data_IF_616048156417
#
_entry.id   IF_616048156417
#
_cell.length_a   1.000
_cell.length_b   1.000
_cell.length_c   1.000
_cell.angle_alpha   90.00
_cell.angle_beta   90.00
_cell.angle_gamma   90.00
#
_symmetry.space_group_name_H-M   'P 1'
#
loop_
_entity.id
_entity.type
_entity.pdbx_description
1 polymer ?
#
# COMPACT_ATOMS: atom_id res chain seq x y z
N UNK A 1 -41.80 -6.29 -30.34
CA UNK A 1 -41.13 -5.08 -29.77
C UNK A 1 -39.47 -5.69 -29.11
N UNK A 2 -38.94 -5.53 -29.99
CA UNK A 2 -37.02 -6.14 -29.78
C UNK A 2 -36.09 -5.19 -28.82
N UNK A 3 -36.15 -4.84 -27.74
CA UNK A 3 -35.32 -4.01 -27.37
C UNK A 3 -33.70 -4.58 -27.91
N UNK A 4 -33.02 -3.71 -28.20
CA UNK A 4 -31.51 -3.68 -28.49
C UNK A 4 -30.47 -3.37 -27.55
N UNK A 5 -29.63 -4.48 -27.61
CA UNK A 5 -28.44 -3.90 -26.38
C UNK A 5 -27.21 -2.63 -27.39
N UNK A 6 -27.17 -1.64 -25.97
CA UNK A 6 -25.69 -1.30 -26.29
C UNK A 6 -24.32 -1.81 -26.41
N UNK A 7 -24.30 -1.99 -27.97
CA UNK A 7 -23.41 -2.43 -28.38
C UNK A 7 -22.14 -1.47 -28.11
N UNK A 8 -20.70 -1.72 -27.45
CA UNK A 8 -19.57 -0.44 -27.64
C UNK A 8 -18.79 -1.20 -28.45
N UNK A 9 -18.65 0.49 -29.51
CA UNK A 9 -18.03 0.54 -30.56
C UNK A 9 -16.64 0.26 -29.95
N UNK A 10 -15.71 -1.20 -30.22
CA UNK A 10 -14.43 -1.55 -30.26
C UNK A 10 -13.75 -0.48 -31.32
N UNK A 11 -13.54 0.12 -31.94
CA UNK A 11 -12.53 0.49 -33.02
C UNK A 11 -11.50 2.04 -32.62
N UNK A 12 -10.44 1.44 -32.58
CA UNK A 12 -9.19 2.59 -33.05
C UNK A 12 -8.77 3.02 -31.63
N UNK A 13 -8.05 2.26 -31.16
CA UNK A 13 -6.73 2.42 -30.11
C UNK A 13 -5.93 1.53 -30.63
N UNK A 14 -5.63 1.66 -31.70
CA UNK A 14 -4.54 1.01 -32.64
C UNK A 14 -2.87 1.99 -32.45
N UNK A 15 -2.27 1.71 -31.65
CA UNK A 15 -1.47 2.63 -31.47
C UNK A 15 0.09 2.08 -30.39
N UNK A 16 -0.28 1.18 -29.62
CA UNK A 16 1.03 0.71 -28.75
C UNK A 16 1.30 -0.86 -29.43
N UNK A 17 2.35 -0.96 -29.66
CA UNK A 17 3.59 -2.02 -30.50
C UNK A 17 3.60 -2.75 -28.80
N UNK A 18 2.72 -3.78 -28.81
CA UNK A 18 2.95 -4.68 -27.87
C UNK A 18 4.10 -5.61 -28.27
N UNK A 19 5.47 -4.94 -27.87
CA UNK A 19 7.14 -5.85 -28.01
C UNK A 19 7.52 -5.98 -27.06
N UNK A 20 6.79 -7.37 -26.29
CA UNK A 20 7.55 -8.34 -25.62
C UNK A 20 6.70 -9.56 -25.53
N UNK A 21 7.18 -10.69 -26.26
CA UNK A 21 7.24 -12.09 -25.87
C UNK A 21 7.50 -12.26 -24.59
N UNK A 22 6.01 -12.51 -23.93
CA UNK A 22 6.08 -12.61 -22.26
C UNK A 22 7.44 -13.59 -22.19
N UNK A 23 8.09 -12.93 -20.98
CA UNK A 23 8.87 -14.04 -20.00
C UNK A 23 8.10 -15.00 -19.56
N UNK A 24 9.00 -15.84 -19.52
CA UNK A 24 9.27 -17.27 -18.46
C UNK A 24 9.31 -17.04 -17.43
N UNK A 25 8.33 -16.40 -16.31
CA UNK A 25 8.37 -16.17 -15.25
C UNK A 25 8.99 -17.49 -14.87
N UNK A 26 10.54 -16.71 -14.33
CA UNK A 26 10.90 -18.09 -13.41
C UNK A 26 10.58 -17.67 -12.07
N UNK A 27 9.18 -18.26 -11.22
CA UNK A 27 8.75 -17.66 -9.93
C UNK A 27 9.91 -18.10 -9.00
N UNK A 28 11.09 -18.75 -9.25
CA UNK A 28 12.23 -18.86 -7.92
C UNK A 28 12.97 -18.19 -8.21
N UNK A 29 13.24 -16.82 -9.08
CA UNK A 29 13.77 -15.57 -8.86
C UNK A 29 13.24 -14.78 -8.95
N UNK A 30 13.35 -14.10 -7.73
CA UNK A 30 12.45 -12.67 -7.92
C UNK A 30 12.68 -11.49 -8.27
N UNK A 31 12.22 -10.93 -8.99
CA UNK A 31 12.99 -9.37 -9.63
C UNK A 31 13.74 -8.34 -8.50
N UNK A 32 14.83 -7.84 -8.92
CA UNK A 32 15.21 -7.39 -7.75
C UNK A 32 14.40 -6.05 -7.79
N UNK A 33 14.54 -5.29 -5.83
CA UNK A 33 13.71 -4.27 -5.91
C UNK A 33 14.64 -3.21 -6.43
N UNK A 34 14.26 -3.27 -7.60
CA UNK A 34 14.88 -1.93 -8.69
C UNK A 34 14.20 -0.49 -8.26
N UNK A 35 14.04 -0.28 -6.85
CA UNK A 35 12.82 0.88 -6.34
C UNK A 35 14.17 1.77 -5.78
N UNK A 36 14.70 3.02 -6.49
CA UNK A 36 15.27 4.12 -5.63
C UNK A 36 15.37 4.46 -4.45
N UNK A 37 16.76 4.67 -3.94
CA UNK A 37 16.16 4.83 -2.13
C UNK A 37 15.80 6.25 -2.87
N UNK A 38 14.88 6.59 -1.16
CA UNK A 38 14.03 8.30 -1.11
C UNK A 38 15.24 9.10 -0.97
N UNK A 39 14.86 10.48 -1.50
CA UNK A 39 15.92 11.51 -1.61
C UNK A 39 15.79 12.17 0.01
N UNK A 40 16.81 12.30 0.62
CA UNK A 40 16.46 12.72 2.06
C UNK A 40 17.63 13.72 2.28
N UNK A 41 17.74 13.92 3.13
CA UNK A 41 18.32 15.11 4.03
C UNK A 41 18.57 14.60 5.42
N UNK A 42 19.43 14.61 6.29
CA UNK A 42 19.79 14.07 7.60
C UNK A 42 20.02 15.28 8.16
N UNK A 43 19.77 15.28 9.26
CA UNK A 43 20.23 16.59 9.92
C UNK A 43 21.27 15.95 10.87
N UNK A 44 22.03 16.59 12.12
CA UNK A 44 23.13 16.88 12.64
C UNK A 44 22.72 15.76 14.10
N UNK A 45 20.94 15.87 14.61
CA UNK A 45 20.21 15.23 15.56
C UNK A 45 19.47 13.91 14.99
N UNK A 46 20.19 13.49 13.66
CA UNK A 46 19.43 12.65 13.48
C UNK A 46 18.05 12.37 12.73
N UNK A 47 17.57 13.54 12.47
CA UNK A 47 16.09 13.40 11.76
C UNK A 47 16.82 13.71 10.14
N UNK A 48 15.63 13.08 10.12
CA UNK A 48 15.42 13.06 8.08
C UNK A 48 14.40 13.61 7.74
N UNK A 49 14.72 14.66 6.64
CA UNK A 49 13.40 15.35 5.91
C UNK A 49 13.87 15.08 4.38
N UNK A 50 12.59 14.45 3.39
CA UNK A 50 12.52 14.29 2.38
C UNK A 50 12.56 15.33 1.42
N UNK A 51 12.98 15.52 0.03
CA UNK A 51 13.68 16.33 -0.98
C UNK A 51 12.72 15.92 -2.12
N UNK A 52 12.31 14.61 -2.05
CA UNK A 52 11.31 14.52 -3.58
C UNK A 52 10.44 13.10 -3.45
N UNK A 53 9.25 13.29 -3.78
CA UNK A 53 8.18 12.13 -3.96
C UNK A 53 8.33 11.22 -4.53
N UNK A 54 8.36 10.03 -4.56
CA UNK A 54 8.73 9.18 -5.84
C UNK A 54 7.46 7.80 -6.06
N UNK A 55 6.45 8.13 -5.33
CA UNK A 55 5.54 7.52 -5.15
C UNK A 55 3.89 8.42 -5.02
N UNK A 56 3.26 8.37 -5.54
CA UNK A 56 1.76 8.94 -5.31
C UNK A 56 0.96 8.01 -5.26
N UNK A 57 0.15 7.86 -4.16
CA UNK A 57 -1.07 7.22 -4.07
C UNK A 57 -2.29 7.95 -4.22
N UNK A 58 -2.86 7.67 -5.60
CA UNK A 58 -3.64 8.38 -5.88
C UNK A 58 -5.11 7.68 -5.94
N UNK A 59 -6.26 8.27 -5.58
CA UNK A 59 -7.26 7.87 -5.13
C UNK A 59 -8.40 8.31 -6.54
N UNK A 60 -8.65 7.38 -7.33
CA UNK A 60 -9.63 7.83 -8.54
C UNK A 60 -11.32 7.62 -8.22
N UNK A 61 -11.25 6.80 -7.06
CA UNK A 61 -12.62 6.70 -6.28
C UNK A 61 -12.27 6.95 -4.89
N UNK A 62 -13.39 7.68 -4.03
CA UNK A 62 -13.57 7.90 -2.91
C UNK A 62 -14.38 6.57 -1.99
N UNK A 63 -14.96 5.88 -3.08
CA UNK A 63 -15.97 4.96 -2.01
C UNK A 63 -15.68 3.56 -2.64
N UNK A 64 -16.49 2.50 -1.69
CA UNK A 64 -16.54 1.06 -1.78
C UNK A 64 -17.65 0.75 -2.06
N UNK A 65 -17.22 -1.03 -2.67
CA UNK A 65 -18.39 -1.50 -2.53
C UNK A 65 -18.45 -3.05 -1.99
N UNK A 66 -17.79 -2.60 -0.80
CA UNK A 66 -17.40 -3.18 0.41
C UNK A 66 -17.53 -2.61 1.40
N UNK A 67 -17.94 -3.06 2.78
CA UNK A 67 -17.73 -2.58 4.21
C UNK A 67 -17.55 -3.17 5.27
N UNK A 68 -15.74 -3.20 5.26
CA UNK A 68 -15.31 -4.18 5.97
C UNK A 68 -14.84 -3.35 7.21
N UNK A 69 -15.33 -3.83 8.59
CA UNK A 69 -15.05 -3.17 9.82
C UNK A 69 -14.11 -2.78 10.47
N UNK A 70 -12.87 -3.38 9.60
CA UNK A 70 -11.48 -2.62 9.76
C UNK A 70 -10.91 -1.55 9.06
N UNK A 71 -11.77 -1.13 8.13
CA UNK A 71 -11.12 -0.26 7.26
C UNK A 71 -10.55 0.86 7.58
N UNK A 72 -9.54 1.33 6.96
CA UNK A 72 -8.97 2.46 7.33
C UNK A 72 -9.32 3.54 7.04
N UNK A 73 -10.02 3.53 6.13
CA UNK A 73 -10.47 4.88 5.33
C UNK A 73 -12.28 4.96 5.84
N UNK A 74 -12.47 4.47 5.94
CA UNK A 74 -14.13 4.22 6.78
C UNK A 74 -14.56 3.72 8.17
N UNK A 75 -13.95 3.33 8.66
CA UNK A 75 -14.14 3.08 10.49
C UNK A 75 -13.38 3.75 11.22
N UNK A 76 -11.81 4.72 10.79
CA UNK A 76 -11.15 4.99 12.01
C UNK A 76 -11.73 6.46 12.03
N UNK A 77 -10.73 7.99 12.34
CA UNK A 77 -11.10 8.77 13.23
C UNK A 77 -11.33 9.45 11.79
N UNK A 78 -10.47 9.39 10.99
CA UNK A 78 -10.92 10.64 9.76
C UNK A 78 -12.07 10.11 8.80
N UNK A 79 -13.29 11.15 8.70
CA UNK A 79 -14.21 10.90 8.27
C UNK A 79 -14.68 11.83 6.93
N UNK A 80 -12.87 12.58 6.35
CA UNK A 80 -12.97 13.43 5.17
C UNK A 80 -13.81 12.88 4.25
N UNK A 81 -13.59 11.46 3.98
CA UNK A 81 -13.87 10.48 2.83
C UNK A 81 -15.61 10.82 2.46
N UNK A 82 -16.38 11.05 3.56
CA UNK A 82 -17.57 11.37 3.27
C UNK A 82 -18.13 12.69 2.34
N UNK A 83 -17.81 13.87 2.72
CA UNK A 83 -17.62 15.23 1.82
C UNK A 83 -16.95 14.91 0.38
N UNK A 84 -15.76 14.09 -0.12
CA UNK A 84 -15.38 13.74 -1.01
C UNK A 84 -16.17 13.75 -2.14
N UNK A 85 -15.66 14.09 -3.40
CA UNK A 85 -16.52 13.76 -4.57
C UNK A 85 -16.24 12.03 -4.84
N UNK A 86 -17.49 11.25 -5.36
CA UNK A 86 -17.35 9.57 -5.64
C UNK A 86 -16.08 9.48 -6.49
N UNK A 87 -15.85 10.52 -7.65
CA UNK A 87 -14.70 10.16 -8.20
C UNK A 87 -13.97 11.05 -8.65
N UNK A 88 -12.76 11.06 -9.10
CA UNK A 88 -12.19 12.10 -9.26
C UNK A 88 -12.62 12.89 -10.35
N UNK A 89 -12.44 13.97 -10.58
CA UNK A 89 -13.02 15.02 -11.64
C UNK A 89 -12.44 14.93 -12.84
N UNK A 90 -12.19 15.54 -14.52
CA UNK A 90 -11.07 15.75 -15.40
C UNK A 90 -10.52 17.01 -14.96
N UNK A 91 -10.90 17.84 -14.04
CA UNK A 91 -9.75 19.09 -13.87
C UNK A 91 -8.78 18.88 -12.83
N UNK A 92 -8.88 17.82 -12.32
CA UNK A 92 -8.34 17.40 -10.62
C UNK A 92 -7.52 16.13 -11.60
N UNK A 93 -7.72 15.54 -12.47
CA UNK A 93 -6.82 14.31 -12.98
C UNK A 93 -5.83 15.56 -13.57
N UNK A 94 -6.36 16.26 -14.66
CA UNK A 94 -5.36 16.99 -15.35
C UNK A 94 -4.56 17.95 -14.37
N UNK A 95 -4.37 18.37 -13.05
CA UNK A 95 -3.71 19.04 -12.34
C UNK A 95 -3.06 18.05 -11.88
N UNK A 96 -3.56 17.16 -11.11
CA UNK A 96 -2.74 16.10 -11.12
C UNK A 96 -1.40 15.40 -11.95
N UNK A 97 -1.79 15.40 -12.95
CA UNK A 97 -0.79 14.95 -14.06
C UNK A 97 0.14 16.10 -14.59
N UNK A 98 -0.07 17.11 -14.03
CA UNK A 98 0.57 18.36 -14.44
C UNK A 98 1.67 18.42 -13.34
N UNK A 99 1.37 18.14 -12.01
CA UNK A 99 1.95 18.05 -10.84
C UNK A 99 3.06 16.88 -10.62
N UNK A 100 2.74 15.84 -11.35
CA UNK A 100 3.43 14.08 -11.04
C UNK A 100 4.45 14.95 -12.19
N UNK A 101 4.29 15.18 -13.71
CA UNK A 101 5.14 15.76 -14.31
C UNK A 101 6.26 17.05 -14.30
N UNK A 102 5.88 18.06 -13.65
CA UNK A 102 6.84 19.24 -12.85
C UNK A 102 7.20 18.23 -11.37
N UNK A 103 7.08 18.01 -10.83
CA UNK A 103 8.25 17.30 -10.14
C UNK A 103 8.72 16.33 -9.99
N UNK A 104 8.72 15.28 -11.38
CA UNK A 104 9.37 14.13 -11.73
C UNK A 104 10.51 14.74 -12.46
N UNK A 105 10.30 16.12 -13.31
CA UNK A 105 10.96 16.89 -14.24
C UNK A 105 12.51 17.69 -13.16
N UNK A 106 11.75 18.88 -11.79
CA UNK A 106 12.42 19.19 -11.39
C UNK A 106 13.27 18.06 -10.43
N UNK A 107 13.36 16.86 -10.28
CA UNK A 107 14.35 16.44 -9.05
C UNK A 107 15.12 15.37 -10.53
N UNK A 108 14.64 15.35 -11.34
CA UNK A 108 15.33 14.39 -12.82
C UNK A 108 14.80 13.29 -11.69
N UNK A 109 14.05 12.79 -11.61
CA UNK A 109 13.46 11.47 -11.11
C UNK A 109 13.83 10.82 -12.32
N UNK A 110 14.67 8.98 -12.05
CA UNK A 110 14.56 8.87 -13.14
C UNK A 110 13.19 7.34 -13.27
N UNK A 111 12.54 7.02 -12.20
CA UNK A 111 11.05 6.28 -12.06
C UNK A 111 10.86 7.10 -10.94
N UNK A 112 8.89 6.76 -11.23
CA UNK A 112 7.88 7.06 -10.23
C UNK A 112 6.73 5.82 -10.33
N UNK A 113 6.25 5.87 -8.93
CA UNK A 113 5.54 4.77 -9.05
C UNK A 113 3.77 5.75 -8.63
N UNK A 114 2.79 5.38 -9.58
CA UNK A 114 1.62 5.88 -9.74
C UNK A 114 0.45 4.44 -9.08
N UNK A 115 0.47 4.73 -7.77
CA UNK A 115 -0.56 3.49 -7.15
C UNK A 115 -1.97 4.27 -6.89
N UNK A 116 -2.80 3.60 -7.69
CA UNK A 116 -4.27 3.20 -8.18
C UNK A 116 -5.00 2.67 -6.30
N UNK A 117 -5.28 3.73 -6.03
CA UNK A 117 -6.21 3.13 -4.29
C UNK A 117 -7.04 3.96 -4.66
N UNK A 118 -7.52 4.30 -2.80
CA UNK A 118 -8.47 4.96 -2.24
C UNK A 118 -10.02 4.33 -2.62
N UNK A 119 -11.25 4.23 -1.80
CA UNK A 119 -12.11 3.38 -1.52
C UNK A 119 -11.74 1.70 -2.49
N UNK A 120 -12.71 1.63 -3.45
CA UNK A 120 -12.25 0.76 -4.44
C UNK A 120 -11.96 1.64 -5.51
N UNK A 121 -10.89 1.60 -6.46
CA UNK A 121 -10.62 2.31 -7.68
C UNK A 121 -10.73 1.87 -8.74
N UNK A 122 -11.50 0.21 -8.68
CA UNK A 122 -12.25 0.15 -10.00
C UNK A 122 -13.35 0.52 -10.29
N UNK A 123 -14.34 1.15 -9.13
CA UNK A 123 -15.50 2.24 -9.43
C UNK A 123 -15.13 3.52 -10.10
N UNK A 124 -13.75 3.99 -10.24
CA UNK A 124 -13.89 5.25 -11.03
C UNK A 124 -14.24 4.98 -12.63
N UNK A 125 -14.22 3.23 -13.15
CA UNK A 125 -14.34 3.03 -14.23
C UNK A 125 -13.39 2.99 -15.23
N UNK A 126 -13.26 2.04 -16.38
CA UNK A 126 -12.30 1.58 -17.38
C UNK A 126 -12.12 2.97 -17.91
N UNK A 127 -12.38 3.96 -18.11
CA UNK A 127 -12.43 5.07 -19.20
C UNK A 127 -11.25 5.93 -18.77
N UNK A 128 -12.06 6.18 -17.22
CA UNK A 128 -11.23 6.80 -16.18
C UNK A 128 -9.83 6.19 -15.82
N UNK A 129 -9.68 4.82 -15.67
CA UNK A 129 -8.00 5.22 -15.52
C UNK A 129 -7.66 4.70 -16.71
N UNK A 130 -8.07 4.54 -17.36
CA UNK A 130 -7.25 4.34 -19.01
C UNK A 130 -6.80 5.69 -19.63
N UNK A 131 -7.58 6.93 -19.46
CA UNK A 131 -7.40 8.47 -19.68
C UNK A 131 -6.37 8.96 -18.83
N UNK A 132 -6.05 8.74 -17.42
CA UNK A 132 -5.47 8.97 -16.20
C UNK A 132 -4.23 8.52 -16.68
N UNK A 133 -3.91 7.15 -16.36
CA UNK A 133 -2.70 6.47 -16.82
C UNK A 133 -1.76 6.94 -17.26
N UNK A 134 -2.66 6.71 -19.28
CA UNK A 134 -1.89 7.74 -20.47
C UNK A 134 -1.53 8.83 -20.54
N UNK A 135 -2.75 9.52 -19.51
CA UNK A 135 -2.28 11.14 -19.48
C UNK A 135 -0.77 11.20 -18.76
N UNK A 136 -1.00 10.20 -17.45
CA UNK A 136 0.32 10.65 -16.72
C UNK A 136 1.88 10.18 -17.33
N UNK A 137 1.69 8.75 -18.03
CA UNK A 137 2.66 8.71 -19.03
C UNK A 137 3.18 9.73 -20.22
N UNK A 138 2.06 10.22 -20.34
CA UNK A 138 2.45 11.40 -21.80
C UNK A 138 3.53 12.75 -21.18
N UNK A 139 2.28 13.02 -19.74
CA UNK A 139 2.94 14.48 -19.37
C UNK A 139 4.32 14.11 -18.66
N UNK A 140 5.17 12.71 -18.58
CA UNK A 140 6.17 12.61 -18.43
C UNK A 140 7.17 12.41 -19.40
N UNK A 141 6.83 12.27 -20.50
CA UNK A 141 7.25 11.86 -21.64
C UNK A 141 8.47 13.47 -22.03
N UNK A 142 9.84 12.67 -22.31
CA UNK A 142 10.78 14.14 -22.57
C UNK A 142 11.69 14.04 -20.93
N UNK A 143 11.34 13.91 -19.95
CA UNK A 143 12.01 14.18 -18.32
C UNK A 143 12.72 12.40 -18.47
N UNK A 144 13.11 11.74 -19.19
CA UNK A 144 13.58 10.85 -18.85
C UNK A 144 12.91 9.72 -17.71
N UNK A 145 12.44 10.40 -17.16
CA UNK A 145 11.17 9.48 -16.46
C UNK A 145 10.38 8.54 -16.73
N UNK A 146 10.37 7.05 -16.21
CA UNK A 146 9.75 5.78 -16.33
C UNK A 146 8.30 5.90 -15.04
N UNK A 147 7.70 5.32 -15.64
CA UNK A 147 6.37 5.34 -14.83
C UNK A 147 5.86 4.01 -14.32
N UNK A 148 5.74 3.77 -12.95
CA UNK A 148 5.19 2.16 -13.23
C UNK A 148 3.76 2.15 -12.44
N UNK A 149 2.78 1.97 -13.03
CA UNK A 149 1.40 1.71 -12.28
C UNK A 149 1.26 0.55 -11.69
N UNK A 150 0.61 0.68 -10.19
CA UNK A 150 0.00 -0.27 -9.94
C UNK A 150 -1.29 0.52 -9.62
N UNK A 151 -2.07 -0.79 -8.79
CA UNK A 151 -3.81 -1.22 -8.67
C UNK A 151 -3.55 -1.87 -7.36
N UNK A 152 -4.45 -1.37 -6.39
CA UNK A 152 -4.61 -1.63 -5.30
C UNK A 152 -6.48 -2.22 -5.34
N UNK A 153 -7.12 -3.38 -5.30
CA UNK A 153 -8.31 -3.74 -5.40
C UNK A 153 -8.56 -4.54 -4.51
N UNK A 154 -10.29 -4.58 -3.99
CA UNK A 154 -10.60 -5.79 -2.98
C UNK A 154 -10.98 -6.88 -3.97
N UNK A 155 -10.79 -6.71 -5.28
CA UNK A 155 -10.91 -7.83 -6.25
C UNK A 155 -12.22 -8.34 -6.88
N UNK A 156 -13.42 -7.62 -5.96
CA UNK A 156 -14.59 -8.36 -6.66
C UNK A 156 -15.02 -7.62 -8.04
N UNK A 157 -14.64 -6.61 -8.46
CA UNK A 157 -14.75 -6.16 -9.88
C UNK A 157 -14.29 -6.54 -10.70
N UNK A 158 -13.16 -7.42 -10.61
CA UNK A 158 -12.26 -7.92 -11.61
C UNK A 158 -12.87 -8.94 -12.43
N UNK A 159 -12.85 -8.57 -13.76
CA UNK A 159 -13.60 -9.29 -15.11
C UNK A 159 -12.39 -9.58 -16.19
N UNK A 160 -12.33 -10.30 -16.89
CA UNK A 160 -11.10 -10.46 -17.81
C UNK A 160 -11.14 -9.48 -19.06
N UNK A 161 -12.54 -8.25 -18.85
CA UNK A 161 -12.21 -7.32 -19.81
C UNK A 161 -11.52 -6.42 -19.07
N UNK A 162 -11.75 -6.10 -17.41
CA UNK A 162 -10.72 -5.26 -16.59
C UNK A 162 -9.17 -5.32 -16.56
N UNK A 163 -8.88 -7.01 -16.63
CA UNK A 163 -7.99 -7.42 -16.81
C UNK A 163 -7.51 -7.27 -18.16
N UNK A 164 -8.17 -7.04 -19.28
CA UNK A 164 -7.49 -6.94 -20.71
C UNK A 164 -6.95 -5.24 -20.68
N UNK A 165 -7.69 -4.42 -20.21
CA UNK A 165 -7.47 -3.07 -20.43
C UNK A 165 -6.39 -2.73 -19.30
N UNK A 166 -6.28 -3.31 -18.11
CA UNK A 166 -4.84 -3.19 -17.15
C UNK A 166 -3.74 -4.14 -17.93
N UNK A 167 -3.79 -4.78 -18.90
CA UNK A 167 -2.71 -5.62 -19.21
C UNK A 167 -1.69 -4.35 -20.57
N UNK A 168 -3.24 -4.69 -21.54
CA UNK A 168 -2.77 -3.20 -22.64
C UNK A 168 -1.95 -1.78 -21.83
N UNK A 169 -2.71 -1.27 -20.40
CA UNK A 169 -2.05 -0.06 -19.78
C UNK A 169 -0.45 -0.59 -18.84
N UNK A 170 -0.50 -1.57 -19.00
CA UNK A 170 0.88 -2.07 -17.99
C UNK A 170 0.49 -1.85 -16.58
N UNK A 171 -0.72 -1.89 -15.99
CA UNK A 171 -1.05 -1.47 -14.70
C UNK A 171 -0.84 -2.63 -13.66
N UNK A 172 -0.01 -2.71 -12.88
CA UNK A 172 -0.06 -3.97 -12.02
C UNK A 172 -0.59 -4.27 -10.73
N UNK A 173 -1.87 -5.61 -10.81
CA UNK A 173 -2.76 -5.72 -9.48
C UNK A 173 -2.57 -6.58 -8.08
N UNK A 174 -2.07 -5.42 -7.12
CA UNK A 174 -2.46 -6.01 -5.44
C UNK A 174 -3.85 -6.68 -5.22
N UNK A 175 -4.15 -7.86 -4.65
CA UNK A 175 -5.28 -7.95 -4.53
C UNK A 175 -5.47 -8.04 -2.98
N UNK A 176 -6.38 -7.29 -2.54
CA UNK A 176 -6.69 -8.09 -0.71
C UNK A 176 -7.32 -9.01 -0.19
N UNK A 177 -6.69 -10.09 0.39
CA UNK A 177 -7.10 -11.11 0.90
C UNK A 177 -6.54 -11.80 2.21
N UNK A 178 -7.07 -11.99 2.89
CA UNK A 178 -7.03 -12.17 4.54
C UNK A 178 -6.82 -13.42 4.82
N UNK A 179 -6.71 -14.25 3.93
CA UNK A 179 -6.59 -15.68 4.00
C UNK A 179 -7.92 -16.63 3.50
N UNK A 180 -8.10 -17.88 4.35
CA UNK A 180 -9.34 -18.37 3.69
C UNK A 180 -10.86 -18.08 4.09
N UNK A 181 -11.61 -18.57 3.42
CA UNK A 181 -13.18 -17.75 3.47
C UNK A 181 -13.52 -17.31 4.80
N UNK A 182 -13.39 -18.25 5.88
CA UNK A 182 -14.10 -17.67 7.17
C UNK A 182 -13.19 -16.24 8.05
N UNK A 183 -12.04 -16.33 7.65
CA UNK A 183 -11.14 -15.26 8.02
C UNK A 183 -11.51 -14.30 7.71
N UNK A 184 -11.49 -14.09 6.00
CA UNK A 184 -11.99 -13.37 5.30
C UNK A 184 -13.46 -12.50 5.36
N UNK A 185 -14.20 -13.66 5.15
CA UNK A 185 -15.78 -13.22 5.16
C UNK A 185 -16.05 -12.61 7.05
N UNK A 186 -15.32 -12.44 7.50
CA UNK A 186 -15.30 -12.51 8.81
C UNK A 186 -15.05 -10.53 9.07
N UNK A 187 -14.73 -10.31 8.05
CA UNK A 187 -14.58 -8.62 8.10
C UNK A 187 -15.05 -7.62 6.55
N UNK A 188 -14.92 -8.69 5.13
CA UNK A 188 -14.71 -8.34 4.13
C UNK A 188 -16.21 -8.89 3.44
N UNK A 189 -17.26 -7.54 3.69
CA UNK A 189 -18.65 -8.38 3.41
C UNK A 189 -19.06 -7.19 2.52
N UNK A 190 -19.87 -7.66 1.84
CA UNK A 190 -20.44 -6.53 1.17
C UNK A 190 -21.60 -5.58 1.78
N UNK A 191 -22.54 -4.69 1.25
CA UNK A 191 -23.27 -3.38 2.26
C UNK A 191 -25.00 -4.39 1.92
N UNK A 192 -25.04 -3.99 2.94
CA UNK A 192 -26.87 -4.57 3.86
C UNK A 192 -26.47 -4.68 4.95
N UNK A 193 -28.25 -3.94 5.38
CA UNK A 193 -28.77 -4.12 7.19
C UNK A 193 -28.72 -5.88 7.09
N UNK A 194 -27.42 -6.20 7.81
CA UNK A 194 -27.53 -8.16 8.63
C UNK A 194 -25.89 -8.07 8.07
N UNK A 195 -25.80 -9.25 8.48
CA UNK A 195 -24.01 -10.24 8.16
C UNK A 195 -24.16 -9.93 6.25
N UNK A 196 -23.49 -9.08 5.98
CA UNK A 196 -23.37 -9.07 4.42
C UNK A 196 -22.75 -10.09 3.80
N UNK A 197 -23.15 -10.60 2.27
CA UNK A 197 -22.65 -11.55 2.02
C UNK A 197 -21.16 -11.21 1.78
N UNK A 198 -20.35 -12.49 2.41
CA UNK A 198 -18.98 -12.26 1.86
C UNK A 198 -18.49 -12.24 0.60
N UNK A 199 -17.12 -11.73 0.59
CA UNK A 199 -16.83 -11.65 -0.46
C UNK A 199 -15.78 -12.65 -1.34
N UNK A 200 -15.03 -13.29 0.16
CA UNK A 200 -14.06 -14.26 -0.43
C UNK A 200 -14.42 -15.18 -1.81
N UNK A 201 -15.40 -15.90 -2.07
CA UNK A 201 -15.62 -16.67 -3.00
C UNK A 201 -15.54 -15.86 -4.70
N UNK A 202 -16.03 -14.35 -4.62
CA UNK A 202 -15.63 -13.63 -5.61
C UNK A 202 -14.52 -13.34 -5.78
N UNK A 203 -13.59 -12.83 -4.60
CA UNK A 203 -12.20 -12.95 -4.86
C UNK A 203 -11.46 -13.46 -5.01
N UNK A 204 -11.59 -14.53 -4.85
CA UNK A 204 -11.30 -16.24 -5.18
C UNK A 204 -11.30 -16.34 -6.62
N UNK A 205 -12.29 -16.19 -7.45
CA UNK A 205 -12.45 -16.39 -8.44
C UNK A 205 -12.00 -15.47 -9.39
N UNK A 206 -12.24 -13.70 -9.14
CA UNK A 206 -10.76 -13.46 -9.82
C UNK A 206 -9.53 -13.15 -9.37
N UNK A 207 -8.95 -13.63 -8.55
CA UNK A 207 -7.22 -14.59 -8.45
C UNK A 207 -7.26 -15.46 -8.91
N UNK A 208 -8.20 -16.47 -9.47
CA UNK A 208 -7.87 -17.98 -10.92
C UNK A 208 -7.96 -17.14 -11.83
N UNK A 209 -8.42 -15.81 -12.48
CA UNK A 209 -8.27 -15.25 -13.82
C UNK A 209 -6.84 -14.74 -13.62
N UNK A 210 -6.90 -13.69 -12.63
CA UNK A 210 -5.18 -13.15 -12.47
C UNK A 210 -4.20 -14.02 -12.67
N UNK A 211 -4.50 -15.17 -11.88
CA UNK A 211 -3.26 -16.34 -11.88
C UNK A 211 -2.94 -17.38 -12.79
N UNK A 212 -4.16 -16.80 -14.22
CA UNK A 212 -3.93 -17.52 -15.30
C UNK A 212 -2.67 -17.46 -16.47
N UNK A 213 -2.06 -17.40 -17.00
CA UNK A 213 -0.98 -17.71 -17.53
C UNK A 213 -1.16 -15.93 -18.42
N UNK A 214 -2.37 -15.97 -19.54
CA UNK A 214 -2.41 -14.19 -19.78
C UNK A 214 -2.23 -13.26 -18.87
N UNK A 215 -2.53 -13.52 -17.67
CA UNK A 215 -2.55 -12.39 -16.76
C UNK A 215 -1.61 -12.33 -15.60
N UNK A 216 -0.86 -13.21 -15.74
CA UNK A 216 0.35 -13.24 -14.64
C UNK A 216 0.66 -12.37 -14.47
N UNK A 217 1.81 -11.61 -15.41
CA UNK A 217 2.27 -10.78 -15.64
C UNK A 217 1.88 -9.58 -14.53
N UNK A 218 0.63 -9.36 -14.92
CA UNK A 218 -0.59 -7.86 -13.78
C UNK A 218 -0.15 -8.67 -12.32
N UNK A 219 -0.15 -9.90 -11.91
CA UNK A 219 -0.43 -10.50 -10.59
C UNK A 219 0.61 -9.32 -9.70
N UNK A 220 0.51 -8.62 -9.04
CA UNK A 220 1.39 -7.88 -8.20
C UNK A 220 1.83 -8.33 -6.72
N UNK A 221 0.61 -9.13 -5.95
CA UNK A 221 0.89 -9.85 -4.95
C UNK A 221 -0.33 -9.32 -3.97
N UNK A 222 -0.44 -10.07 -3.08
CA UNK A 222 -1.79 -10.29 -2.29
C UNK A 222 -1.39 -8.67 -0.50
N UNK A 223 -2.36 -8.39 -0.28
CA UNK A 223 -2.61 -7.72 0.77
C UNK A 223 -3.76 -8.64 1.85
N UNK A 224 -3.22 -9.36 2.93
CA UNK A 224 -3.77 -9.70 4.60
C UNK A 224 -3.53 -8.81 5.62
N UNK A 225 -5.14 -8.30 6.03
CA UNK A 225 -4.85 -7.78 7.30
C UNK A 225 -4.75 -8.91 8.17
N UNK A 226 -4.04 -8.78 9.34
CA UNK A 226 -3.91 -9.83 10.37
C UNK A 226 -4.93 -9.49 11.43
N UNK A 227 -5.90 -10.42 11.32
CA UNK A 227 -6.84 -10.54 12.92
C UNK A 227 -5.81 -12.18 13.48
N UNK A 228 -5.49 -11.99 14.47
CA UNK A 228 -4.99 -12.98 15.29
C UNK A 228 -6.11 -13.86 15.81
N UNK A 229 -7.24 -13.84 15.45
CA UNK A 229 -8.15 -14.82 15.90
C UNK A 229 -8.50 -15.63 14.75
N UNK A 230 -7.28 -15.56 13.69
CA UNK A 230 -7.19 -16.44 12.33
C UNK A 230 -5.86 -17.22 12.86
N UNK A 231 -6.08 -18.64 12.42
CA UNK A 231 -4.67 -19.35 11.96
C UNK A 231 -3.76 -18.97 11.62
N UNK A 232 -2.54 -18.63 12.13
CA UNK A 232 -1.66 -18.36 10.93
C UNK A 232 -1.25 -18.93 9.87
N UNK A 233 -0.84 -20.22 10.74
CA UNK A 233 -0.03 -21.33 9.51
C UNK A 233 -0.97 -21.37 8.11
N UNK A 234 -2.62 -21.68 8.44
CA UNK A 234 -3.62 -22.25 7.49
C UNK A 234 -4.09 -20.97 6.74
N UNK A 235 -4.33 -19.30 7.52
CA UNK A 235 -3.98 -18.30 6.34
C UNK A 235 -2.76 -17.89 5.65
N UNK A 236 -1.51 -18.10 5.78
CA UNK A 236 -0.58 -18.46 5.11
C UNK A 236 -0.47 -19.47 3.86
N UNK A 237 -1.10 -20.51 4.34
CA UNK A 237 -1.13 -21.72 2.88
C UNK A 237 -2.58 -21.30 2.00
N UNK A 238 -3.08 -20.99 2.78
CA UNK A 238 -4.37 -20.04 1.74
C UNK A 238 -4.14 -18.98 0.49
N UNK A 239 -3.38 -18.22 1.46
CA UNK A 239 -2.79 -17.23 0.15
C UNK A 239 -1.53 -17.71 -0.50
N UNK A 240 -1.00 -18.70 0.32
CA UNK A 240 -0.13 -19.49 -0.89
C UNK A 240 -0.50 -20.28 -2.11
N UNK A 241 -1.59 -20.72 -1.38
CA UNK A 241 -2.19 -21.51 -2.32
C UNK A 241 -2.34 -20.64 -4.22
N UNK A 242 -2.49 -19.59 -4.09
CA UNK A 242 -3.05 -18.29 -5.09
C UNK A 242 -1.38 -17.94 -5.85
N UNK A 243 -0.71 -18.61 -5.58
CA UNK A 243 0.55 -18.29 -5.77
C UNK A 243 1.06 -17.31 -6.51
N UNK A 244 0.79 -16.11 -5.70
CA UNK A 244 1.24 -14.98 -5.76
C UNK A 244 2.58 -14.70 -5.82
N UNK A 245 3.15 -13.42 -6.08
CA UNK A 245 4.37 -13.06 -6.40
C UNK A 245 4.98 -12.67 -5.18
N UNK A 246 4.33 -12.39 -4.56
CA UNK A 246 4.55 -11.36 -2.97
C UNK A 246 3.03 -11.62 -2.38
N UNK A 247 3.27 -11.39 -0.79
CA UNK A 247 1.97 -11.47 -0.16
C UNK A 247 2.92 -10.21 1.12
N UNK A 248 2.07 -9.28 1.68
CA UNK A 248 1.98 -8.44 2.87
C UNK A 248 1.09 -8.69 3.51
N UNK A 249 1.73 -8.99 5.49
CA UNK A 249 1.03 -9.07 6.47
C UNK A 249 0.59 -7.69 7.32
N UNK A 250 -0.25 -6.97 7.06
CA UNK A 250 -0.73 -5.98 7.53
C UNK A 250 -1.37 -5.65 9.12
N UNK A 251 -0.14 -5.11 9.94
CA UNK A 251 -0.91 -4.90 11.37
C UNK A 251 -1.81 -4.00 11.34
N UNK A 252 -3.01 -4.14 11.42
CA UNK A 252 -4.38 -3.37 12.03
C UNK A 252 -3.95 -2.18 12.36
N UNK A 253 -4.51 -0.75 11.81
CA UNK A 253 -4.18 0.43 12.79
C UNK A 253 -4.61 0.68 13.90
N UNK A 254 -3.63 1.03 14.24
CA UNK A 254 -3.86 1.20 15.97
C UNK A 254 -2.88 2.46 16.71
N UNK A 255 -3.76 2.87 18.37
CA UNK A 255 -2.99 4.10 18.34
C UNK A 255 -2.78 3.75 19.99
N UNK A 256 -1.45 4.27 20.42
CA UNK A 256 -1.95 4.53 22.46
C UNK A 256 -3.80 4.98 22.95
N UNK A 257 -4.29 5.50 21.75
CA UNK A 257 -5.82 5.86 22.73
C UNK A 257 -6.67 5.22 21.85
N UNK A 258 -6.31 4.25 21.28
CA UNK A 258 -6.96 2.97 20.62
C UNK A 258 -5.94 2.39 20.27
N UNK A 259 -5.90 1.14 20.81
CA UNK A 259 -5.06 0.31 20.10
C UNK A 259 -5.50 -1.23 20.04
N UNK A 260 -4.76 -1.66 19.05
CA UNK A 260 -5.29 -2.76 18.34
C UNK A 260 -6.08 -3.87 19.75
N UNK A 261 -6.28 -4.82 18.80
CA UNK A 261 -7.41 -5.93 19.69
C UNK A 261 -6.35 -6.65 20.23
N UNK A 262 -5.84 -6.78 21.39
CA UNK A 262 -4.93 -7.46 22.01
C UNK A 262 -3.57 -6.73 22.45
N UNK A 263 -3.79 -5.74 22.31
CA UNK A 263 -2.84 -4.39 22.75
C UNK A 263 -3.17 -3.56 23.52
N UNK A 264 -2.24 -3.71 24.92
CA UNK A 264 -2.27 -3.29 25.99
C UNK A 264 -2.51 -4.10 26.39
N UNK A 265 -2.27 -5.43 26.46
CA UNK A 265 -1.79 -6.51 27.21
C UNK A 265 -0.05 -6.87 27.60
N UNK A 266 0.43 -7.85 28.25
CA UNK A 266 1.86 -8.08 28.33
C UNK A 266 2.42 -8.65 27.55
N UNK A 267 1.57 -9.30 26.03
CA UNK A 267 1.87 -10.43 25.66
C UNK A 267 2.56 -9.72 23.57
N UNK A 268 2.84 -10.40 22.80
CA UNK A 268 3.26 -10.05 21.89
C UNK A 268 2.49 -10.50 20.78
N UNK A 269 1.14 -10.60 20.47
CA UNK A 269 0.51 -11.63 20.19
C UNK A 269 0.69 -11.43 18.72
N UNK A 270 0.64 -10.25 17.94
CA UNK A 270 1.19 -10.29 16.86
C UNK A 270 2.28 -10.72 16.03
N UNK A 271 2.83 -10.47 16.82
CA UNK A 271 4.50 -10.92 16.90
C UNK A 271 4.81 -12.51 16.51
N UNK A 272 4.12 -13.52 17.99
CA UNK A 272 3.88 -14.41 17.76
C UNK A 272 3.28 -15.16 16.45
N UNK A 273 2.09 -14.48 16.13
CA UNK A 273 1.42 -14.92 14.53
C UNK A 273 2.21 -15.13 13.78
N UNK A 274 2.93 -13.69 13.29
CA UNK A 274 4.10 -13.11 12.48
C UNK A 274 5.26 -14.29 12.46
N UNK A 275 5.95 -14.26 13.51
CA UNK A 275 7.02 -15.57 13.95
C UNK A 275 6.50 -16.73 13.27
N UNK A 276 5.12 -17.50 13.37
CA UNK A 276 4.58 -18.70 13.24
C UNK A 276 4.37 -18.54 11.49
N UNK A 277 3.69 -17.69 10.89
CA UNK A 277 4.10 -17.22 9.24
C UNK A 277 5.06 -17.35 9.09
N UNK A 278 6.48 -16.74 9.57
CA UNK A 278 7.31 -16.60 8.92
C UNK A 278 8.45 -18.32 8.95
N UNK A 279 7.59 -19.15 10.16
CA UNK A 279 8.23 -20.56 9.88
C UNK A 279 7.84 -20.93 8.77
N UNK A 280 6.24 -20.77 8.69
CA UNK A 280 5.87 -21.58 7.81
C UNK A 280 6.14 -21.15 6.57
N UNK A 281 6.52 -19.81 6.46
CA UNK A 281 6.78 -19.69 4.67
C UNK A 281 8.24 -20.07 4.56
N UNK A 282 9.58 -20.40 5.58
CA UNK A 282 10.62 -21.08 5.35
C UNK A 282 10.17 -22.43 4.80
N UNK A 283 9.39 -22.93 5.72
CA UNK A 283 9.67 -24.53 5.55
C UNK A 283 8.93 -25.20 4.26
N UNK A 284 7.90 -23.91 3.68
CA UNK A 284 7.99 -24.02 2.36
C UNK A 284 8.57 -23.43 1.11
N UNK A 285 9.85 -23.62 1.66
CA UNK A 285 10.73 -23.35 0.35
C UNK A 285 10.38 -21.39 0.06
N UNK A 286 9.60 -20.43 0.68
CA UNK A 286 9.73 -19.07 0.77
C UNK A 286 9.10 -18.70 -1.04
N UNK A 287 7.67 -19.06 -0.90
CA UNK A 287 7.26 -19.49 -2.08
C UNK A 287 6.55 -18.28 -2.77
N UNK A 288 6.87 -17.44 -1.79
CA UNK A 288 6.23 -16.08 -2.67
C UNK A 288 7.21 -15.02 -1.41
N UNK A 289 7.37 -13.28 -1.75
CA UNK A 289 8.01 -12.61 -1.29
C UNK A 289 6.89 -12.31 -0.45
N UNK A 290 7.81 -11.82 1.21
CA UNK A 290 7.00 -11.36 2.00
C UNK A 290 7.89 -10.27 2.49
N UNK A 291 7.47 -8.90 1.60
CA UNK A 291 8.12 -7.84 2.26
C UNK A 291 8.72 -7.26 3.56
N UNK A 292 7.75 -7.55 4.62
CA UNK A 292 7.97 -7.78 6.18
C UNK A 292 9.44 -8.18 7.09
N UNK A 293 9.31 -9.50 5.77
CA UNK A 293 10.50 -10.71 6.43
C UNK A 293 11.90 -10.35 5.75
N UNK A 294 11.57 -9.90 4.47
CA UNK A 294 12.94 -9.43 3.88
C UNK A 294 13.67 -8.01 4.03
N UNK A 295 12.56 -6.91 4.70
CA UNK A 295 13.31 -6.02 5.33
C UNK A 295 13.77 -6.39 6.30
N UNK A 296 13.18 -6.89 7.53
CA UNK A 296 13.89 -7.36 8.71
C UNK A 296 15.14 -7.94 8.25
N UNK A 297 15.81 -8.76 7.52
CA UNK A 297 16.55 -9.26 6.76
C UNK A 297 17.71 -8.86 6.52
N UNK A 298 17.26 -8.16 5.43
CA UNK A 298 18.26 -6.99 4.76
C UNK A 298 18.54 -5.94 6.07
N UNK A 299 17.95 -4.92 6.72
CA UNK A 299 18.16 -3.96 7.84
C UNK A 299 19.23 -4.65 8.91
N UNK A 300 18.94 -5.65 9.36
CA UNK A 300 19.95 -6.58 10.18
C UNK A 300 21.12 -7.29 9.51
N UNK A 301 21.33 -7.21 8.32
CA UNK A 301 22.75 -7.37 7.62
C UNK A 301 23.20 -6.46 7.29
N UNK A 302 22.84 -5.23 6.71
CA UNK A 302 23.71 -4.67 5.76
C UNK A 302 22.89 -2.50 6.30
N UNK A 303 22.43 -3.27 7.59
CA UNK A 303 22.17 -1.67 7.71
C UNK A 303 20.97 -0.79 6.64
N UNK A 304 21.14 0.26 6.88
CA UNK A 304 20.50 1.22 5.70
C UNK A 304 19.03 1.37 5.53
N UNK A 305 18.32 1.78 4.20
CA UNK A 305 17.06 2.26 4.09
C UNK A 305 16.01 0.66 3.94
N UNK A 306 14.75 1.40 4.68
CA UNK A 306 13.68 0.58 4.16
C UNK A 306 12.48 0.73 2.81
N UNK A 307 12.48 -0.34 1.97
CA UNK A 307 11.33 -0.27 1.41
C UNK A 307 9.71 -0.31 1.31
N UNK A 308 9.88 0.24 2.49
CA UNK A 308 8.64 -0.08 3.98
C UNK A 308 8.48 1.01 4.81
N UNK A 309 7.18 1.73 5.10
CA UNK A 309 6.76 2.88 5.60
C UNK A 309 6.58 2.11 6.85
N UNK A 310 6.96 0.74 7.38
CA UNK A 310 6.42 -0.08 9.24
C UNK A 310 8.04 0.03 9.41
N UNK A 311 9.01 -0.19 8.65
CA UNK A 311 10.54 -0.54 9.47
C UNK A 311 11.28 0.61 8.77
N UNK A 312 12.55 0.10 9.60
CA UNK A 312 14.14 1.07 9.10
C UNK A 312 13.57 2.62 9.07
N UNK A 313 14.61 3.28 9.20
CA UNK A 313 15.00 4.74 9.71
C UNK A 313 14.51 5.70 8.86
N UNK A 314 14.02 5.43 7.50
CA UNK A 314 14.12 6.16 6.53
C UNK A 314 12.80 6.32 6.00
N UNK A 315 12.16 7.91 5.63
CA UNK A 315 10.52 7.69 5.42
C UNK A 315 10.54 7.07 4.12
N UNK A 316 9.43 6.82 3.77
CA UNK A 316 8.61 6.31 2.82
C UNK A 316 8.59 7.55 1.86
N UNK A 317 9.16 7.46 0.53
CA UNK A 317 8.81 8.83 -0.55
C UNK A 317 7.41 9.35 -0.93
N UNK A 318 6.54 8.75 -0.31
CA UNK A 318 5.38 8.46 -0.58
C UNK A 318 4.32 10.22 -0.53
N UNK A 319 3.57 10.51 -1.23
CA UNK A 319 2.37 10.60 -0.49
C UNK A 319 0.88 10.80 -1.16
N UNK A 320 -0.10 10.73 -0.74
CA UNK A 320 -1.40 10.81 -1.26
C UNK A 320 -2.47 11.78 -1.66
N UNK A 321 -3.28 11.53 -2.61
CA UNK A 321 -4.28 12.12 -3.44
C UNK A 321 -5.60 12.02 -3.35
N UNK A 322 -6.16 12.84 -2.78
CA UNK A 322 -7.88 12.39 -2.67
C UNK A 322 -8.63 13.01 -4.13
N UNK A 323 -9.98 12.24 -3.93
CA UNK A 323 -10.57 12.30 -5.15
C UNK A 323 -10.84 14.60 -5.70
N UNK A 324 -10.53 15.28 -4.38
CA UNK A 324 -10.75 16.36 -4.58
C UNK A 324 -9.45 17.18 -4.82
N UNK A 325 -8.39 16.42 -5.10
CA UNK A 325 -7.38 17.13 -5.09
C UNK A 325 -6.66 17.62 -3.98
N UNK A 326 -6.99 17.10 -2.68
CA UNK A 326 -6.36 17.48 -1.50
C UNK A 326 -5.31 16.59 -1.11
N UNK A 327 -4.14 16.38 -0.76
CA UNK A 327 -3.36 16.02 -0.45
C UNK A 327 -2.77 16.09 1.00
N UNK A 328 -2.53 14.51 1.16
CA UNK A 328 -2.18 13.78 2.19
C UNK A 328 -0.62 13.22 2.57
N UNK A 329 -0.31 13.14 3.54
CA UNK A 329 0.67 12.48 4.26
C UNK A 329 1.06 11.14 3.89
N UNK A 330 1.14 10.24 4.82
CA UNK A 330 0.63 8.94 4.96
C UNK A 330 -1.14 8.44 5.62
N UNK A 331 -1.81 8.29 4.70
CA UNK A 331 -3.34 7.49 5.07
C UNK A 331 -2.89 6.75 6.73
N UNK A 332 -1.73 6.18 6.93
CA UNK A 332 -1.75 5.48 8.27
C UNK A 332 -2.29 6.70 9.53
N UNK A 333 -1.85 8.09 8.92
CA UNK A 333 -2.64 9.26 9.99
C UNK A 333 -3.56 9.73 10.14
N UNK A 334 -4.94 9.07 9.13
CA UNK A 334 -6.34 8.89 9.68
C UNK A 334 -6.86 7.82 10.80
N UNK A 335 -5.54 6.79 11.17
CA UNK A 335 -5.66 6.21 12.34
C UNK A 335 -5.52 7.19 14.07
N UNK A 336 -5.34 8.88 13.76
CA UNK A 336 -4.69 9.27 14.72
C UNK A 336 -5.97 10.52 15.22
N UNK A 337 -6.26 11.59 14.07
CA UNK A 337 -7.78 12.46 14.15
C UNK A 337 -8.20 12.66 12.89
N UNK A 338 -9.31 13.43 13.01
CA UNK A 338 -9.70 14.00 11.73
C UNK A 338 -8.83 14.86 11.35
N UNK A 339 -8.62 14.40 9.97
CA UNK A 339 -7.34 15.49 9.21
C UNK A 339 -5.87 15.11 9.87
N UNK A 340 -5.81 14.53 10.07
CA UNK A 340 -4.31 14.00 10.73
C UNK A 340 -3.40 13.92 9.86
N UNK A 341 -3.85 13.25 8.67
CA UNK A 341 -3.20 13.00 7.23
C UNK A 341 -2.93 14.02 6.47
N UNK A 342 -3.61 15.31 6.32
CA UNK A 342 -3.60 16.42 5.66
C UNK A 342 -2.61 17.63 5.79
N UNK A 343 -2.23 17.65 4.48
CA UNK A 343 -1.22 18.44 4.43
C UNK A 343 -1.51 20.22 4.89
N UNK A 344 -2.70 20.14 4.42
CA UNK A 344 -3.56 21.61 4.66
C UNK A 344 -3.38 22.05 3.05
N UNK A 345 -2.37 21.44 2.18
CA UNK A 345 -2.91 21.79 0.93
C UNK A 345 -3.57 21.16 0.04
N UNK A 346 -4.09 21.29 -1.41
CA UNK A 346 -4.50 20.60 -2.68
C UNK A 346 -3.52 20.88 -3.84
N UNK A 347 -3.51 19.91 -4.92
CA UNK A 347 -2.58 19.99 -6.13
C UNK A 347 -3.07 21.57 -6.80
N UNK A 348 -4.10 22.08 -6.65
CA UNK A 348 -4.02 23.14 -7.25
C UNK A 348 -3.17 24.77 -6.70
N UNK A 349 -3.53 24.64 -4.64
CA UNK A 349 -2.71 25.44 -4.03
C UNK A 349 -1.68 25.27 -4.24
N UNK A 350 -0.42 24.26 -4.07
CA UNK A 350 0.58 23.79 -3.48
C UNK A 350 1.02 22.84 -5.00
N UNK A 351 2.52 23.10 -5.62
CA UNK A 351 3.46 21.85 -5.98
C UNK A 351 4.10 20.77 -4.95
N UNK A 352 4.45 19.67 -5.43
CA UNK A 352 4.79 18.77 -4.01
C UNK A 352 5.62 19.08 -3.76
N UNK A 353 6.61 19.80 -4.21
CA UNK A 353 7.89 20.20 -3.50
C UNK A 353 7.40 21.49 -2.36
N UNK A 354 6.55 22.39 -2.84
CA UNK A 354 5.93 23.06 -1.90
C UNK A 354 5.43 22.68 -0.87
N UNK A 355 4.80 21.10 -0.42
CA UNK A 355 4.31 20.63 0.65
C UNK A 355 5.26 20.14 1.68
N UNK A 356 6.61 19.66 0.82
CA UNK A 356 8.03 19.16 1.52
C UNK A 356 8.57 20.00 2.58
N UNK A 357 8.03 21.71 2.40
CA UNK A 357 8.61 22.80 3.11
C UNK A 357 7.68 23.02 4.65
N UNK A 358 6.15 22.44 4.37
CA UNK A 358 5.44 23.04 5.55
C UNK A 358 6.14 22.66 6.42
N UNK A 359 5.34 23.23 7.76
CA UNK A 359 5.58 22.56 9.17
C UNK A 359 4.72 21.68 9.63
N UNK A 360 3.87 21.07 8.98
CA UNK A 360 3.05 19.89 8.85
C UNK A 360 3.97 18.82 8.33
N UNK A 361 5.00 18.71 7.66
CA UNK A 361 5.61 17.54 7.05
C UNK A 361 6.43 16.49 8.10
N UNK A 362 5.89 15.35 7.89
CA UNK A 362 6.53 14.41 9.35
C UNK A 362 7.87 14.63 9.33
N UNK A 363 8.48 14.87 10.59
CA UNK A 363 9.80 14.41 10.88
C UNK A 363 9.98 13.02 11.32
N UNK A 364 11.30 12.38 10.63
CA UNK A 364 11.16 11.07 10.30
C UNK A 364 12.80 10.50 10.72
N UNK A 365 13.11 9.13 11.11
CA UNK A 365 14.61 9.38 11.50
C UNK A 365 14.67 9.11 12.82
N UNK A 366 15.82 8.34 13.66
CA UNK A 366 15.62 8.41 14.95
C UNK A 366 16.16 9.73 15.80
N UNK A 367 16.24 10.56 15.44
CA UNK A 367 16.19 11.74 16.11
C UNK A 367 15.31 12.46 16.98
N UNK A 368 13.51 11.76 15.92
CA UNK A 368 12.15 12.01 16.14
C UNK A 368 11.85 11.07 16.77
N UNK A 369 12.49 10.43 17.09
CA UNK A 369 11.45 9.36 17.99
C UNK A 369 12.27 9.40 19.89
N UNK A 370 11.06 8.59 20.52
CA UNK A 370 11.15 8.76 22.25
C UNK A 370 12.15 8.48 22.81
N UNK A 371 13.02 8.63 24.29
CA UNK A 371 14.34 8.71 24.54
C UNK A 371 14.31 6.88 24.54
N UNK A 372 12.90 5.92 24.76
CA UNK A 372 13.09 4.68 24.92
C UNK A 372 13.35 3.90 23.82
N UNK A 373 13.47 4.27 22.18
CA UNK A 373 13.61 3.98 21.14
C UNK A 373 14.99 4.52 20.80
N UNK A 374 15.64 5.75 21.08
CA UNK A 374 16.90 6.47 20.46
C UNK A 374 18.08 5.09 21.10
N UNK A 375 17.43 5.02 22.49
CA UNK A 375 18.47 3.79 23.27
C UNK A 375 17.95 2.69 22.65
N UNK A 376 17.08 1.98 22.03
CA UNK A 376 17.02 0.72 21.76
C UNK A 376 17.98 0.25 21.04
N UNK A 377 18.56 -1.56 20.87
CA UNK A 377 19.38 -1.68 19.91
C UNK A 377 18.81 -2.29 18.49
N UNK A 378 17.08 -2.39 18.92
CA UNK A 378 16.62 -2.78 17.45
C UNK A 378 16.18 -1.36 16.37
N UNK A 379 16.56 -0.32 16.73
CA UNK A 379 16.00 0.71 16.42
C UNK A 379 16.91 0.98 15.01
N UNK A 380 17.62 0.76 14.49
CA UNK A 380 17.83 0.76 13.47
C UNK A 380 17.10 -0.25 12.34
N UNK A 381 16.07 -1.12 12.44
CA UNK A 381 15.94 -2.04 12.50
C UNK A 381 14.36 -1.97 12.38
N UNK A 382 13.85 -1.63 13.29
CA UNK A 382 12.48 -0.84 13.84
C UNK A 382 12.20 0.23 13.53
N UNK A 383 13.00 1.28 13.16
CA UNK A 383 12.40 2.62 12.70
C UNK A 383 11.38 3.68 13.45
N UNK A 384 11.14 2.41 15.29
CA UNK A 384 10.27 3.12 16.24
C UNK A 384 8.98 2.51 15.51
N UNK A 385 8.64 2.05 14.42
CA UNK A 385 7.57 1.45 13.83
C UNK A 385 6.89 2.53 13.20
N UNK A 386 5.86 1.70 12.45
CA UNK A 386 4.66 2.94 11.91
C UNK A 386 4.35 4.37 12.81
N UNK A 387 4.30 5.61 12.18
CA UNK A 387 4.31 6.68 12.40
C UNK A 387 3.21 7.31 13.87
N UNK A 388 2.22 6.45 12.68
CA UNK A 388 0.26 6.53 13.31
C UNK A 388 0.39 5.59 14.70
N UNK A 389 1.02 4.83 14.36
CA UNK A 389 0.91 3.61 15.75
C UNK A 389 1.78 4.25 17.08
N UNK A 390 2.81 5.97 16.89
CA UNK A 390 3.27 5.53 18.57
C UNK A 390 2.64 6.88 18.79
N UNK A 391 1.13 7.44 18.34
CA UNK A 391 0.17 8.71 19.26
C UNK A 391 -0.34 8.08 19.60
N UNK A 392 -0.25 9.35 20.79
CA UNK A 392 -1.33 8.85 22.12
C UNK A 392 -1.63 10.28 22.88
N UNK A 393 -2.58 10.66 22.79
CA UNK A 393 -3.35 12.00 23.74
C UNK A 393 -2.06 12.38 24.95
N UNK A 394 -1.76 13.31 24.81
CA UNK A 394 -0.20 13.76 25.65
C UNK A 394 0.69 14.50 25.60
N UNK A 395 1.43 13.33 24.61
CA UNK A 395 2.89 12.73 24.42
C UNK A 395 2.57 13.09 22.73
N UNK A 396 1.60 12.96 22.03
CA UNK A 396 1.66 12.74 20.33
C UNK A 396 2.35 11.59 19.93
N UNK A 397 3.34 11.99 19.13
CA UNK A 397 4.08 10.80 18.25
C UNK A 397 5.21 10.40 19.51
N UNK A 398 5.58 11.33 20.71
CA UNK A 398 6.98 10.75 21.33
C UNK A 398 6.31 9.19 22.16
N UNK A 399 6.16 7.96 21.88
CA UNK A 399 5.54 6.78 22.55
C UNK A 399 6.68 6.09 21.58
N UNK A 400 6.95 4.52 21.90
CA UNK A 400 7.14 3.89 20.95
C UNK A 400 5.81 3.18 20.19
N UNK A 401 6.12 2.55 19.64
CA UNK A 401 4.90 1.81 18.80
C UNK A 401 4.20 1.01 19.58
N UNK A 402 2.76 1.25 19.42
CA UNK A 402 1.76 0.17 19.71
C UNK A 402 2.39 -1.45 19.36
N UNK A 403 2.92 -1.59 18.75
CA UNK A 403 3.64 -2.97 18.44
C UNK A 403 5.00 -3.12 18.35
N UNK A 404 5.40 -2.45 19.76
CA UNK A 404 6.78 -2.64 19.86
C UNK A 404 7.14 -3.51 20.13
N UNK A 405 6.48 -4.77 21.38
CA UNK A 405 6.58 -5.76 21.82
C UNK A 405 6.65 -6.87 20.45
N UNK A 406 5.72 -6.79 20.02
CA UNK A 406 5.67 -7.78 18.48
C UNK A 406 6.41 -7.90 17.14
N UNK A 407 7.00 -6.56 17.12
CA UNK A 407 7.81 -6.11 16.03
C UNK A 407 9.70 -6.46 16.56
N UNK A 408 9.70 -6.14 17.94
CA UNK A 408 10.64 -6.90 18.41
C UNK A 408 11.11 -8.45 18.58
N UNK A 409 9.93 -8.86 19.12
CA UNK A 409 9.84 -10.67 18.65
C UNK A 409 9.99 -10.97 17.42
N UNK A 410 9.46 -10.17 16.27
CA UNK A 410 9.19 -10.94 15.32
C UNK A 410 11.37 -10.65 14.36
N UNK A 411 11.66 -9.39 15.02
CA UNK A 411 13.11 -8.95 14.66
C UNK A 411 14.07 -10.39 15.26
N UNK A 412 14.19 -10.45 16.32
CA UNK A 412 14.40 -11.52 17.54
C UNK A 412 14.75 -12.81 16.55
N UNK A 413 13.45 -13.33 16.40
CA UNK A 413 12.95 -14.55 15.40
C UNK A 413 13.54 -14.54 14.16
N UNK A 414 13.38 -13.41 13.28
CA UNK A 414 13.80 -13.78 11.96
C UNK A 414 15.70 -13.46 12.16
N UNK A 415 16.56 -13.00 12.97
CA UNK A 415 17.66 -12.88 13.66
C UNK A 415 18.03 -14.15 14.10
N UNK A 416 17.59 -14.93 14.48
CA UNK A 416 17.94 -16.10 15.26
C UNK A 416 18.00 -17.41 14.23
N UNK A 417 16.62 -17.46 14.17
CA UNK A 417 16.70 -18.67 12.38
C UNK A 417 17.22 -18.66 11.56
N UNK A 418 18.35 -18.14 11.26
CA UNK A 418 19.57 -17.40 10.61
C UNK A 418 20.66 -18.56 10.70
N UNK A 419 20.84 -19.01 12.27
CA UNK A 419 21.65 -19.33 12.70
C UNK A 419 21.94 -21.04 12.54
N UNK A 420 20.61 -21.42 12.48
CA UNK A 420 19.58 -22.66 12.12
C UNK A 420 19.47 -22.59 10.38
#
# INVERSE_FOLDING_TARGET
>A
MQGTSPSLDTTSWAGVRNRRQGPTWDDSTPPPNHWPEPRISVTEDGRTRLRAFDQFITKLSSRCNLCCDYCYVYELRDSGWRQRPRIMSAPVREQLVSRIAEHARRHGLDRVRVLLHGGEPLLAGPRVIADFTTAVRRAVQGTGTEVDFALQTNGVLLTEALLDLLLELDVQVGVSLDGYAEAHDRHRRGPGSGAGKGSHARVTAALALLGGARYRPLFGGLLCTIDPANDPVRTFDALAAHRPPAADFLLPHGTWDHPPTGGGGDGALYGAWLCAVHDRWRAAGRPMRVRLFESIDSLSRYGGGSSSEVLGTVPAAAVAIETDGTVAWTESLNAVAEGAAHTGGTIFSHSFDALLGLDSAPEDGVGSLCRRCRECPLVQVCGGGLRAHRFGRGRGFANPSVYCKDISALIRHITSSRDQ
#
